data_IF_370965314740
#
_entry.id   IF_370965314740
#
_cell.length_a   1.000
_cell.length_b   1.000
_cell.length_c   1.000
_cell.angle_alpha   90.00
_cell.angle_beta   90.00
_cell.angle_gamma   90.00
#
_symmetry.space_group_name_H-M   'P 1'
#
loop_
_entity.id
_entity.type
_entity.pdbx_description
1 polymer ?
2 non-polymer ?
3 non-polymer ?
4 water ?
#
# COMPACT_ATOMS: atom_id res chain seq x y z
N UNK A 2 -14.14 -1.84 -25.66
CA UNK A 2 -14.14 -0.39 -25.39
C UNK A 2 -12.96 -0.10 -24.42
N UNK A 3 -12.57 1.14 -24.37
CA UNK A 3 -11.54 1.65 -23.47
C UNK A 3 -12.04 2.84 -22.74
N UNK A 4 -11.80 2.85 -21.41
CA UNK A 4 -12.08 4.02 -20.55
C UNK A 4 -10.81 4.41 -19.87
N UNK A 5 -10.52 5.71 -19.86
CA UNK A 5 -9.43 6.25 -19.06
C UNK A 5 -10.00 7.04 -17.90
N UNK A 6 -9.74 6.59 -16.66
CA UNK A 6 -10.14 7.29 -15.46
C UNK A 6 -8.97 8.09 -14.96
N UNK A 7 -9.24 9.28 -14.43
CA UNK A 7 -8.21 10.10 -13.76
C UNK A 7 -8.41 9.95 -12.26
N UNK A 8 -7.41 9.40 -11.56
CA UNK A 8 -7.56 8.99 -10.17
C UNK A 8 -6.52 9.69 -9.37
N UNK A 9 -6.99 10.25 -8.25
CA UNK A 9 -6.10 10.89 -7.25
C UNK A 9 -5.97 10.00 -6.03
N UNK A 10 -4.76 10.02 -5.47
CA UNK A 10 -4.50 9.31 -4.20
C UNK A 10 -3.67 8.05 -4.37
N UNK A 11 -3.39 7.62 -5.60
CA UNK A 11 -2.63 6.36 -5.78
C UNK A 11 -1.16 6.71 -5.65
N UNK A 12 -0.50 6.20 -4.59
CA UNK A 12 0.87 6.68 -4.32
C UNK A 12 1.95 5.69 -4.52
N UNK A 13 1.64 4.43 -4.70
CA UNK A 13 2.64 3.36 -4.72
C UNK A 13 2.11 2.11 -5.38
N UNK A 14 2.99 1.12 -5.56
CA UNK A 14 2.62 -0.17 -6.11
C UNK A 14 1.49 -0.91 -5.42
N UNK A 15 1.31 -0.73 -4.10
CA UNK A 15 0.16 -1.31 -3.40
C UNK A 15 -1.18 -0.70 -3.86
N UNK A 16 -1.16 0.61 -4.11
CA UNK A 16 -2.35 1.34 -4.58
C UNK A 16 -2.71 0.82 -5.99
N UNK A 17 -1.70 0.72 -6.82
CA UNK A 17 -1.86 0.16 -8.18
C UNK A 17 -2.49 -1.21 -8.11
N UNK A 18 -1.97 -2.09 -7.29
CA UNK A 18 -2.46 -3.44 -7.22
C UNK A 18 -3.91 -3.47 -6.78
N UNK A 19 -4.24 -2.65 -5.79
CA UNK A 19 -5.58 -2.64 -5.24
C UNK A 19 -6.61 -2.14 -6.28
N UNK A 20 -6.25 -1.08 -6.99
CA UNK A 20 -7.14 -0.50 -8.02
C UNK A 20 -7.31 -1.52 -9.14
N UNK A 21 -6.23 -2.09 -9.62
CA UNK A 21 -6.37 -3.07 -10.74
C UNK A 21 -7.21 -4.28 -10.29
N UNK A 22 -7.02 -4.80 -9.07
CA UNK A 22 -7.81 -5.91 -8.62
C UNK A 22 -9.27 -5.60 -8.50
N UNK A 23 -9.59 -4.43 -7.96
CA UNK A 23 -11.01 -4.05 -7.79
C UNK A 23 -11.71 -3.94 -9.15
N UNK A 24 -10.99 -3.37 -10.10
CA UNK A 24 -11.57 -3.25 -11.44
C UNK A 24 -11.73 -4.58 -12.14
N UNK A 25 -10.70 -5.43 -12.08
CA UNK A 25 -10.79 -6.76 -12.69
C UNK A 25 -11.80 -7.70 -12.05
N UNK A 26 -12.24 -7.43 -10.84
CA UNK A 26 -13.33 -8.17 -10.23
C UNK A 26 -14.67 -7.95 -10.86
N UNK A 27 -14.84 -6.85 -11.62
CA UNK A 27 -16.12 -6.55 -12.22
C UNK A 27 -16.29 -7.38 -13.49
N UNK A 28 -17.43 -8.05 -13.59
CA UNK A 28 -17.74 -8.83 -14.81
C UNK A 28 -17.92 -7.87 -15.96
N UNK A 29 -17.17 -8.16 -17.04
CA UNK A 29 -17.13 -7.32 -18.24
C UNK A 29 -15.90 -6.44 -18.37
N UNK A 30 -15.14 -6.27 -17.26
CA UNK A 30 -13.80 -5.64 -17.34
C UNK A 30 -12.81 -6.69 -17.69
N UNK A 31 -12.10 -6.42 -18.78
CA UNK A 31 -11.11 -7.34 -19.35
C UNK A 31 -9.73 -7.13 -18.75
N UNK A 32 -9.32 -5.88 -18.57
CA UNK A 32 -8.08 -5.57 -17.92
C UNK A 32 -8.09 -4.15 -17.41
N UNK A 33 -7.17 -3.82 -16.52
CA UNK A 33 -7.01 -2.48 -16.00
C UNK A 33 -5.51 -2.22 -15.82
N UNK A 34 -5.06 -1.02 -16.20
CA UNK A 34 -3.61 -0.64 -16.13
C UNK A 34 -3.51 0.75 -15.54
N UNK A 35 -3.01 0.80 -14.30
CA UNK A 35 -2.74 2.03 -13.59
C UNK A 35 -1.38 2.59 -14.01
N UNK A 36 -1.36 3.85 -14.37
CA UNK A 36 -0.09 4.60 -14.52
C UNK A 36 0.08 5.47 -13.30
N UNK A 37 0.96 5.07 -12.39
CA UNK A 37 1.14 5.79 -11.13
C UNK A 37 1.71 7.18 -11.34
N UNK A 38 2.43 7.36 -12.45
CA UNK A 38 3.14 8.63 -12.70
C UNK A 38 2.17 9.74 -13.09
N UNK A 39 1.04 9.41 -13.73
CA UNK A 39 0.05 10.46 -14.04
C UNK A 39 -1.33 10.25 -13.50
N UNK A 40 -1.56 9.18 -12.75
CA UNK A 40 -2.86 8.88 -12.19
C UNK A 40 -3.90 8.36 -13.15
N UNK A 41 -3.50 8.09 -14.39
CA UNK A 41 -4.45 7.58 -15.37
C UNK A 41 -4.62 6.09 -15.22
N UNK A 42 -5.87 5.67 -15.24
CA UNK A 42 -6.16 4.25 -15.23
C UNK A 42 -6.91 3.83 -16.52
N UNK A 43 -6.28 2.98 -17.31
CA UNK A 43 -6.85 2.53 -18.56
C UNK A 43 -7.56 1.22 -18.35
N UNK A 44 -8.84 1.16 -18.71
CA UNK A 44 -9.67 -0.05 -18.51
C UNK A 44 -10.16 -0.49 -19.88
N UNK A 45 -9.93 -1.74 -20.19
CA UNK A 45 -10.49 -2.41 -21.38
C UNK A 45 -11.71 -3.20 -20.93
N UNK A 46 -12.83 -3.04 -21.62
CA UNK A 46 -14.08 -3.61 -21.15
C UNK A 46 -15.10 -3.80 -22.27
N UNK A 47 -16.09 -4.65 -21.99
CA UNK A 47 -17.23 -4.86 -22.89
C UNK A 47 -18.29 -3.86 -22.46
N UNK A 48 -18.53 -2.85 -23.29
CA UNK A 48 -19.42 -1.74 -22.95
C UNK A 48 -20.90 -2.17 -23.00
N UNK A 49 -21.19 -3.41 -23.37
CA UNK A 49 -22.54 -3.92 -23.22
C UNK A 49 -22.76 -4.47 -21.84
N UNK A 50 -21.66 -4.74 -21.09
CA UNK A 50 -21.77 -5.44 -19.80
C UNK A 50 -21.48 -4.56 -18.61
N UNK A 51 -20.60 -3.59 -18.78
CA UNK A 51 -20.16 -2.78 -17.62
C UNK A 51 -20.23 -1.33 -17.96
N UNK A 52 -20.72 -0.54 -16.98
CA UNK A 52 -20.76 0.88 -17.08
C UNK A 52 -19.56 1.57 -16.40
N UNK A 53 -19.21 2.76 -16.86
CA UNK A 53 -18.12 3.47 -16.24
C UNK A 53 -18.47 3.78 -14.75
N UNK A 54 -19.75 4.00 -14.46
CA UNK A 54 -20.16 4.23 -13.06
C UNK A 54 -19.71 3.11 -12.11
N UNK A 55 -19.75 1.86 -12.55
CA UNK A 55 -19.30 0.73 -11.77
C UNK A 55 -17.78 0.81 -11.53
N UNK A 56 -17.02 1.25 -12.53
CA UNK A 56 -15.58 1.39 -12.37
C UNK A 56 -15.24 2.47 -11.35
N UNK A 57 -15.88 3.63 -11.50
CA UNK A 57 -15.66 4.73 -10.56
C UNK A 57 -15.98 4.27 -9.15
N UNK A 58 -17.10 3.57 -8.99
CA UNK A 58 -17.45 3.15 -7.61
C UNK A 58 -16.43 2.22 -7.05
N UNK A 59 -15.93 1.29 -7.87
CA UNK A 59 -14.94 0.32 -7.40
C UNK A 59 -13.67 1.02 -6.95
N UNK A 60 -13.29 2.06 -7.64
CA UNK A 60 -12.10 2.80 -7.30
C UNK A 60 -12.34 3.58 -6.00
N UNK A 61 -13.48 4.27 -5.91
CA UNK A 61 -13.77 5.09 -4.76
C UNK A 61 -13.97 4.23 -3.52
N UNK A 62 -14.52 3.03 -3.66
CA UNK A 62 -14.60 2.08 -2.54
C UNK A 62 -13.25 1.61 -1.98
N UNK A 63 -12.19 1.66 -2.77
CA UNK A 63 -10.81 1.41 -2.32
C UNK A 63 -10.16 2.63 -1.68
N UNK A 64 -10.88 3.75 -1.60
CA UNK A 64 -10.41 4.94 -0.92
C UNK A 64 -9.83 6.06 -1.77
N UNK A 65 -9.88 5.96 -3.08
CA UNK A 65 -9.28 6.96 -3.99
C UNK A 65 -10.38 7.89 -4.53
N UNK A 66 -9.99 9.00 -5.14
CA UNK A 66 -10.93 9.96 -5.71
C UNK A 66 -10.85 9.88 -7.23
N UNK A 67 -11.99 9.73 -7.88
CA UNK A 67 -11.99 9.75 -9.32
C UNK A 67 -12.35 11.19 -9.76
N UNK A 68 -11.55 11.81 -10.63
CA UNK A 68 -11.78 13.18 -11.06
C UNK A 68 -12.93 13.22 -12.04
N UNK B 2 11.32 -2.91 25.41
CA UNK B 2 12.20 -1.94 24.83
C UNK B 2 11.45 -1.28 23.67
N UNK B 3 11.89 -0.10 23.36
CA UNK B 3 11.35 0.72 22.24
C UNK B 3 12.46 1.15 21.31
N UNK B 4 12.22 1.00 20.00
CA UNK B 4 13.06 1.60 19.01
C UNK B 4 12.25 2.44 18.09
N UNK B 5 12.76 3.62 17.76
CA UNK B 5 12.07 4.46 16.75
C UNK B 5 12.98 4.51 15.55
N UNK B 6 12.53 3.97 14.42
CA UNK B 6 13.27 4.01 13.18
C UNK B 6 12.68 5.04 12.25
N UNK B 7 13.52 5.74 11.50
CA UNK B 7 13.04 6.74 10.53
C UNK B 7 13.11 6.07 9.16
N UNK B 8 11.99 6.05 8.47
CA UNK B 8 11.84 5.29 7.24
C UNK B 8 11.38 6.23 6.14
N UNK B 9 11.94 6.02 4.97
CA UNK B 9 11.58 6.75 3.72
C UNK B 9 10.84 5.83 2.77
N UNK B 10 9.80 6.35 2.12
CA UNK B 10 9.08 5.67 1.04
C UNK B 10 7.71 5.19 1.40
N UNK B 11 7.25 5.39 2.63
CA UNK B 11 5.96 4.87 3.05
C UNK B 11 4.96 5.95 2.71
N UNK B 12 4.05 5.64 1.81
CA UNK B 12 3.28 6.74 1.23
C UNK B 12 1.79 6.64 1.53
N UNK B 13 1.32 5.53 2.07
CA UNK B 13 -0.09 5.33 2.29
C UNK B 13 -0.35 4.26 3.32
N UNK B 14 -1.61 4.01 3.57
CA UNK B 14 -2.02 3.01 4.51
C UNK B 14 -1.58 1.62 4.14
N UNK B 15 -1.44 1.32 2.86
CA UNK B 15 -0.97 0.00 2.49
C UNK B 15 0.48 -0.18 2.89
N UNK B 16 1.27 0.86 2.71
CA UNK B 16 2.68 0.81 3.14
C UNK B 16 2.72 0.61 4.67
N UNK B 17 1.92 1.38 5.40
CA UNK B 17 1.85 1.24 6.85
C UNK B 17 1.54 -0.17 7.24
N UNK B 18 0.51 -0.77 6.63
CA UNK B 18 0.15 -2.12 6.97
C UNK B 18 1.27 -3.14 6.65
N UNK B 19 1.95 -2.99 5.50
CA UNK B 19 3.04 -3.87 5.06
C UNK B 19 4.18 -3.88 6.07
N UNK B 20 4.57 -2.68 6.49
CA UNK B 20 5.64 -2.51 7.46
C UNK B 20 5.27 -3.05 8.81
N UNK B 21 4.10 -2.69 9.31
CA UNK B 21 3.69 -3.23 10.60
C UNK B 21 3.57 -4.74 10.59
N UNK B 22 3.03 -5.33 9.49
CA UNK B 22 2.92 -6.77 9.39
C UNK B 22 4.28 -7.44 9.38
N UNK B 23 5.21 -6.86 8.61
CA UNK B 23 6.57 -7.45 8.47
C UNK B 23 7.25 -7.44 9.88
N UNK B 24 7.11 -6.34 10.58
CA UNK B 24 7.75 -6.25 11.92
C UNK B 24 7.11 -7.21 12.93
N UNK B 25 5.78 -7.27 12.94
CA UNK B 25 5.04 -8.18 13.84
C UNK B 25 5.19 -9.66 13.52
N UNK B 26 5.73 -10.01 12.36
CA UNK B 26 6.07 -11.43 12.05
C UNK B 26 7.41 -11.85 12.60
N UNK B 27 8.15 -10.92 13.19
CA UNK B 27 9.44 -11.25 13.81
C UNK B 27 9.17 -11.63 15.26
N UNK B 28 9.68 -12.82 15.64
CA UNK B 28 9.57 -13.25 17.04
C UNK B 28 10.30 -12.29 17.95
N UNK B 29 9.60 -11.81 18.96
CA UNK B 29 10.19 -10.82 19.83
C UNK B 29 9.68 -9.43 19.67
N UNK B 30 9.15 -9.11 18.46
CA UNK B 30 8.47 -7.84 18.29
C UNK B 30 7.06 -7.97 18.89
N UNK B 31 6.78 -7.03 19.79
CA UNK B 31 5.50 -7.02 20.52
C UNK B 31 4.45 -6.19 19.77
N UNK B 32 4.87 -5.05 19.24
CA UNK B 32 3.98 -4.20 18.42
C UNK B 32 4.80 -3.25 17.60
N UNK B 33 4.15 -2.69 16.59
CA UNK B 33 4.79 -1.76 15.73
C UNK B 33 3.76 -0.73 15.28
N UNK B 34 4.17 0.51 15.23
CA UNK B 34 3.26 1.64 14.89
C UNK B 34 3.97 2.59 13.93
N UNK B 35 3.53 2.61 12.68
CA UNK B 35 4.01 3.54 11.70
C UNK B 35 3.26 4.84 11.78
N UNK B 36 4.00 5.94 11.77
CA UNK B 36 3.41 7.28 11.61
C UNK B 36 3.74 7.73 10.21
N UNK B 37 2.73 7.67 9.34
CA UNK B 37 2.99 8.11 7.96
C UNK B 37 3.33 9.59 7.79
N UNK B 38 2.85 10.46 8.70
CA UNK B 38 3.08 11.89 8.56
C UNK B 38 4.53 12.23 8.75
N UNK B 39 5.21 11.52 9.64
CA UNK B 39 6.62 11.83 9.82
C UNK B 39 7.59 10.72 9.51
N UNK B 40 7.12 9.60 8.99
CA UNK B 40 7.99 8.51 8.68
C UNK B 40 8.58 7.74 9.83
N UNK B 41 8.04 7.94 11.02
CA UNK B 41 8.61 7.30 12.20
C UNK B 41 7.92 5.97 12.40
N UNK B 42 8.73 4.94 12.66
CA UNK B 42 8.21 3.63 12.99
C UNK B 42 8.67 3.24 14.41
N UNK B 43 7.70 3.09 15.30
CA UNK B 43 7.97 2.82 16.69
C UNK B 43 7.71 1.36 16.95
N UNK B 44 8.74 0.64 17.42
CA UNK B 44 8.70 -0.80 17.61
C UNK B 44 8.85 -1.08 19.10
N UNK B 45 7.95 -1.87 19.68
CA UNK B 45 8.05 -2.36 21.06
C UNK B 45 8.51 -3.82 20.95
N UNK B 46 9.52 -4.19 21.74
CA UNK B 46 10.13 -5.48 21.58
C UNK B 46 10.82 -5.94 22.87
N UNK B 47 10.99 -7.23 22.90
CA UNK B 47 11.85 -7.93 23.91
C UNK B 47 13.26 -7.95 23.36
N UNK B 48 14.13 -7.15 23.98
CA UNK B 48 15.49 -7.01 23.50
C UNK B 48 16.39 -8.17 23.73
N UNK B 49 15.91 -9.22 24.39
CA UNK B 49 16.64 -10.49 24.41
C UNK B 49 16.29 -11.38 23.21
N UNK B 50 15.23 -11.04 22.46
CA UNK B 50 14.77 -11.87 21.38
C UNK B 50 15.03 -11.33 20.01
N UNK B 51 15.02 -10.02 19.85
CA UNK B 51 15.15 -9.42 18.54
C UNK B 51 16.13 -8.24 18.61
N UNK B 52 16.95 -8.11 17.56
CA UNK B 52 17.87 -7.02 17.38
C UNK B 52 17.30 -5.99 16.39
N UNK B 53 17.72 -4.77 16.56
CA UNK B 53 17.31 -3.70 15.66
C UNK B 53 17.73 -3.95 14.22
N UNK B 54 18.85 -4.64 14.03
CA UNK B 54 19.25 -5.04 12.67
C UNK B 54 18.15 -5.86 11.95
N UNK B 55 17.43 -6.73 12.67
CA UNK B 55 16.40 -7.52 12.07
C UNK B 55 15.21 -6.60 11.65
N UNK B 56 14.95 -5.58 12.43
CA UNK B 56 13.86 -4.65 12.13
C UNK B 56 14.17 -3.90 10.86
N UNK B 57 15.40 -3.41 10.78
CA UNK B 57 15.80 -2.68 9.59
C UNK B 57 15.71 -3.58 8.36
N UNK B 58 16.16 -4.83 8.48
CA UNK B 58 16.12 -5.71 7.32
C UNK B 58 14.67 -6.01 6.88
N UNK B 59 13.78 -6.21 7.85
CA UNK B 59 12.38 -6.45 7.53
C UNK B 59 11.78 -5.26 6.77
N UNK B 60 12.12 -4.05 7.18
CA UNK B 60 11.55 -2.91 6.53
C UNK B 60 12.14 -2.77 5.12
N UNK B 61 13.46 -2.88 5.00
CA UNK B 61 14.12 -2.76 3.69
C UNK B 61 13.69 -3.85 2.74
N UNK B 62 13.36 -5.02 3.24
CA UNK B 62 12.90 -6.10 2.40
C UNK B 62 11.52 -5.83 1.79
N UNK B 63 10.73 -4.97 2.44
CA UNK B 63 9.47 -4.50 1.93
C UNK B 63 9.59 -3.36 0.95
N UNK B 64 10.80 -2.88 0.70
CA UNK B 64 11.10 -1.89 -0.33
C UNK B 64 11.37 -0.50 0.17
N UNK B 65 11.38 -0.28 1.48
CA UNK B 65 11.56 1.09 2.04
C UNK B 65 13.02 1.28 2.46
N UNK B 66 13.39 2.51 2.74
CA UNK B 66 14.74 2.87 3.19
C UNK B 66 14.73 3.29 4.66
N UNK B 67 15.59 2.63 5.45
CA UNK B 67 15.80 3.07 6.82
C UNK B 67 16.92 4.10 6.83
N UNK B 68 16.64 5.24 7.42
CA UNK B 68 17.57 6.37 7.37
C UNK B 68 18.00 6.79 8.76
#
# INVERSE_FOLDING_TARGET
>A
MSQEILNVEGMSCGHCKSAVESALNNIDGVTSADVNLENGQVSVQYDDSKVAVSQMKDAIEDQGYDVV
>B
MSQEILNVEGMSCGHCKSAVESALNNIDGVTSADVNLENGQVSVQYDDSKVAVSQMKDAIEDQGYDVV
#
